data_IF_874588574906
#
_entry.id   IF_874588574906
#
_cell.length_a   1.000
_cell.length_b   1.000
_cell.length_c   1.000
_cell.angle_alpha   90.00
_cell.angle_beta   90.00
_cell.angle_gamma   90.00
#
_symmetry.space_group_name_H-M   'P 1'
#
loop_
_entity.id
_entity.type
_entity.pdbx_description
1 polymer ?
#
# COMPACT_ATOMS: atom_id res chain seq x y z
N UNK A 1 16.55 -18.48 -0.94
CA UNK A 1 15.18 -18.54 -1.25
C UNK A 1 15.20 -17.34 -0.51
N UNK A 2 14.62 -15.85 -1.21
CA UNK A 2 15.04 -14.51 -0.69
C UNK A 2 13.09 -13.89 -0.98
N UNK A 3 12.88 -13.51 0.41
CA UNK A 3 11.41 -13.22 0.44
C UNK A 3 10.92 -12.38 -0.05
N UNK A 4 11.62 -11.71 -1.27
CA UNK A 4 11.14 -10.20 -1.70
C UNK A 4 10.34 -10.15 -2.79
N UNK A 5 10.05 -11.41 -3.79
CA UNK A 5 9.66 -11.37 -4.61
C UNK A 5 8.00 -11.39 -5.24
N UNK A 6 7.00 -11.72 -4.08
CA UNK A 6 5.32 -11.35 -3.59
C UNK A 6 4.95 -10.76 -3.45
N UNK A 7 5.43 -9.19 -4.45
CA UNK A 7 4.10 -7.96 -4.05
C UNK A 7 2.97 -8.42 -4.54
N UNK A 8 2.91 -9.41 -5.63
CA UNK A 8 1.24 -9.45 -5.67
C UNK A 8 0.42 -10.61 -4.69
N UNK A 9 1.31 -11.28 -4.42
CA UNK A 9 0.88 -12.13 -2.64
C UNK A 9 0.49 -11.63 -1.52
N UNK A 10 1.30 -10.15 -1.28
CA UNK A 10 1.17 -9.37 -0.42
C UNK A 10 -0.11 -8.59 -0.56
N UNK A 11 -0.13 -7.88 -2.12
CA UNK A 11 -1.63 -6.94 -2.54
C UNK A 11 -2.92 -7.78 -2.40
N UNK A 12 -2.69 -9.35 -2.62
CA UNK A 12 -4.29 -10.04 -2.45
C UNK A 12 -4.32 -10.32 -1.43
N UNK A 13 -3.42 -10.34 -0.23
CA UNK A 13 -3.39 -10.60 1.49
C UNK A 13 -4.24 -9.25 1.69
N UNK A 14 -3.53 -8.28 1.29
CA UNK A 14 -4.58 -6.98 1.56
C UNK A 14 -5.47 -6.17 1.55
N UNK A 15 -6.26 -7.40 0.50
CA UNK A 15 -7.71 -7.32 -0.06
C UNK A 15 -8.30 -7.75 1.00
N UNK A 16 -7.89 -9.04 1.65
CA UNK A 16 -8.52 -10.00 2.13
C UNK A 16 -9.72 -9.53 2.95
N UNK A 17 -11.02 -9.31 3.02
CA UNK A 17 -11.91 -8.87 4.39
C UNK A 17 -11.62 -9.38 5.88
N UNK A 18 -11.49 -10.60 5.97
CA UNK A 18 -10.88 -11.21 7.28
C UNK A 18 -9.72 -10.96 8.18
N UNK A 19 -8.79 -10.23 7.51
CA UNK A 19 -7.52 -10.09 8.18
C UNK A 19 -7.51 -8.85 8.70
N UNK A 20 -7.19 -9.10 9.90
CA UNK A 20 -6.89 -8.12 11.24
C UNK A 20 -5.95 -6.76 10.51
N UNK A 21 -6.53 -5.73 11.47
CA UNK A 21 -5.78 -4.41 10.71
C UNK A 21 -4.34 -4.61 11.44
N UNK A 22 -3.51 -5.67 12.37
CA UNK A 22 -2.42 -5.39 12.71
C UNK A 22 -1.80 -6.34 11.63
N UNK A 23 -2.10 -7.67 11.15
CA UNK A 23 -1.67 -8.49 9.81
C UNK A 23 -1.29 -7.21 8.83
N UNK A 24 -2.32 -6.31 8.28
CA UNK A 24 -2.19 -5.20 7.59
C UNK A 24 -0.79 -4.42 7.80
N UNK A 25 -1.19 -4.04 9.00
CA UNK A 25 -0.31 -2.92 9.83
C UNK A 25 1.33 -3.11 8.99
N UNK A 26 1.58 -4.92 9.52
CA UNK A 26 2.89 -5.74 9.56
C UNK A 26 3.28 -5.46 7.32
N UNK A 27 2.61 -5.91 7.44
CA UNK A 27 2.51 -6.15 5.66
C UNK A 27 2.54 -5.18 5.08
N UNK A 28 2.01 -4.13 4.97
CA UNK A 28 2.41 -2.35 4.56
C UNK A 28 4.07 -1.98 5.07
N UNK A 29 4.41 -2.55 6.49
CA UNK A 29 5.54 -2.27 6.36
C UNK A 29 6.60 -2.89 5.75
N UNK A 30 6.61 -4.39 5.72
CA UNK A 30 7.66 -5.01 4.74
C UNK A 30 7.45 -4.39 3.64
N UNK A 31 6.23 -4.02 3.03
CA UNK A 31 6.17 -3.37 1.19
C UNK A 31 7.21 -2.16 1.21
N UNK A 32 7.08 -1.29 2.64
CA UNK A 32 7.74 0.10 2.52
C UNK A 32 9.72 -0.34 2.38
N UNK A 33 9.95 -1.59 3.91
CA UNK A 33 10.92 -2.16 3.42
C UNK A 33 11.23 -2.67 2.14
N UNK A 34 10.41 -3.57 1.52
CA UNK A 34 11.00 -3.84 0.19
C UNK A 34 11.06 -2.31 -0.55
N UNK A 35 10.28 -1.58 -0.74
CA UNK A 35 10.31 -0.55 -1.38
C UNK A 35 11.36 1.03 -1.66
N UNK A 36 12.47 0.36 -0.72
CA UNK A 36 13.46 1.17 -0.46
C UNK A 36 14.38 0.38 -1.16
N UNK A 37 14.19 -1.10 -1.25
CA UNK A 37 15.28 -1.69 -1.57
C UNK A 37 15.29 -2.46 -3.39
N UNK A 38 13.95 -2.03 -3.96
CA UNK A 38 13.67 -2.52 -5.63
C UNK A 38 13.57 -1.40 -6.17
N UNK A 39 15.17 -1.32 -6.96
CA UNK A 39 14.70 0.35 -7.52
C UNK A 39 14.92 -0.04 -9.17
N UNK A 40 14.88 -1.59 -10.06
CA UNK A 40 14.84 -1.19 -11.25
C UNK A 40 13.99 -2.09 -12.13
N UNK A 41 13.10 -2.91 -11.64
CA UNK A 41 11.69 -3.79 -12.88
C UNK A 41 10.65 -3.84 -12.33
N UNK A 42 10.58 -4.45 -10.85
CA UNK A 42 9.20 -4.81 -10.66
C UNK A 42 8.57 -3.45 -9.76
N UNK A 43 8.98 -2.30 -9.76
CA UNK A 43 8.56 -1.18 -9.07
C UNK A 43 6.81 -1.02 -9.84
N UNK A 44 7.29 -1.28 -11.36
CA UNK A 44 5.82 -1.17 -11.80
C UNK A 44 4.72 -2.29 -11.61
N UNK A 45 4.75 -3.13 -12.05
CA UNK A 45 4.24 -4.36 -11.10
C UNK A 45 3.80 -4.01 -9.73
N UNK A 46 4.43 -3.67 -8.67
CA UNK A 46 4.62 -3.19 -7.62
C UNK A 46 3.42 -2.30 -7.40
N UNK A 47 3.25 -1.04 -7.92
CA UNK A 47 2.67 0.15 -8.03
C UNK A 47 1.23 -0.16 -8.11
N UNK A 48 1.08 -1.41 -9.50
CA UNK A 48 0.04 -1.91 -10.12
C UNK A 48 -0.78 -2.39 -8.95
N UNK A 49 -0.26 -3.56 -8.05
CA UNK A 49 -0.68 -4.39 -7.36
C UNK A 49 -1.47 -3.09 -6.13
N UNK A 50 -0.30 -3.05 -5.52
CA UNK A 50 -0.02 -2.05 -4.35
C UNK A 50 -1.14 -0.87 -4.25
N UNK A 51 -1.70 0.38 -5.25
CA UNK A 51 -2.68 0.83 -5.66
C UNK A 51 -4.27 0.28 -5.31
N UNK A 52 -3.63 -0.73 -6.03
CA UNK A 52 -5.37 -1.34 -5.85
C UNK A 52 -5.70 -1.76 -4.51
N UNK A 53 -4.97 -2.16 -4.08
CA UNK A 53 -4.63 -2.71 -2.58
C UNK A 53 -5.18 -1.66 -1.59
N UNK A 54 -4.03 -0.28 -1.58
CA UNK A 54 -4.52 1.27 -0.86
C UNK A 54 -5.78 1.42 -1.21
N UNK A 55 -6.47 1.59 -2.29
CA UNK A 55 -7.46 1.93 -2.58
C UNK A 55 -8.48 1.20 -1.79
N UNK A 56 -8.78 -0.04 -1.89
CA UNK A 56 -9.81 -0.72 -1.36
C UNK A 56 -9.34 -0.99 0.16
N UNK A 57 -8.31 -0.51 1.14
CA UNK A 57 -8.27 -0.12 2.33
C UNK A 57 -8.60 1.33 2.46
N UNK A 58 -8.50 1.67 1.94
CA UNK A 58 -8.73 3.36 2.21
C UNK A 58 -10.59 4.11 2.13
N UNK A 59 -10.69 3.51 0.79
CA UNK A 59 -12.01 3.35 1.28
C UNK A 59 -13.27 2.02 1.37
N UNK A 60 -12.78 0.92 1.56
CA UNK A 60 -13.43 0.06 2.12
C UNK A 60 -13.02 -0.36 3.70
N UNK A 61 -11.97 -0.42 3.56
CA UNK A 61 -11.60 -1.34 5.20
C UNK A 61 -11.63 -0.15 6.29
N UNK A 62 -10.89 0.64 5.93
CA UNK A 62 -10.38 2.50 7.09
C UNK A 62 -11.34 3.41 7.00
N UNK A 63 -11.61 3.75 7.84
CA UNK A 63 -12.50 5.02 7.78
C UNK A 63 -12.04 6.41 8.25
N UNK A 64 -11.97 7.76 7.43
CA UNK A 64 -11.67 9.19 7.99
C UNK A 64 -12.00 9.22 9.66
N UNK A 65 -10.68 8.97 10.44
CA UNK A 65 -10.73 9.40 11.95
C UNK A 65 -9.95 9.78 12.13
N UNK A 66 -10.10 10.80 13.67
CA UNK A 66 -8.87 11.83 13.94
C UNK A 66 -8.32 10.93 15.13
N UNK A 67 -8.93 9.72 15.51
CA UNK A 67 -8.74 8.94 16.92
C UNK A 67 -7.49 8.00 16.60
N UNK A 68 -6.73 7.96 17.42
CA UNK A 68 -5.19 7.59 16.78
C UNK A 68 -5.58 6.23 17.44
N UNK A 69 -5.84 4.89 16.33
CA UNK A 69 -5.96 3.66 16.23
C UNK A 69 -5.18 2.61 15.21
N UNK A 70 -5.16 1.80 15.27
CA UNK A 70 -4.61 1.10 14.49
C UNK A 70 -5.12 0.93 13.45
N UNK A 71 -6.04 1.14 12.73
CA UNK A 71 -6.64 1.93 11.51
C UNK A 71 -5.95 2.94 10.71
N UNK A 72 -6.09 4.09 11.76
CA UNK A 72 -5.88 5.76 11.48
C UNK A 72 -4.18 4.79 11.29
N UNK A 73 -3.49 4.38 11.88
CA UNK A 73 -2.12 4.11 11.64
C UNK A 73 -1.33 3.31 10.37
N UNK A 74 -2.74 2.25 10.15
CA UNK A 74 -2.71 1.80 8.72
C UNK A 74 -2.59 3.01 7.55
N UNK A 75 -3.77 3.53 7.66
CA UNK A 75 -4.34 4.64 6.95
C UNK A 75 -2.79 5.70 6.56
N UNK A 76 -2.30 6.00 7.68
CA UNK A 76 -1.84 6.85 8.01
C UNK A 76 -0.33 6.34 6.92
N UNK A 77 0.30 4.98 7.19
CA UNK A 77 1.20 4.60 6.93
C UNK A 77 1.06 4.16 5.15
N UNK A 78 0.25 3.77 4.53
CA UNK A 78 -0.30 3.63 3.49
C UNK A 78 -0.22 5.04 2.23
N UNK A 79 -0.57 6.28 3.41
CA UNK A 79 -0.53 7.75 2.81
C UNK A 79 1.18 7.96 2.81
N UNK A 80 2.02 7.40 3.47
CA UNK A 80 3.39 8.26 3.91
C UNK A 80 3.69 7.27 2.66
N UNK A 81 3.49 6.10 2.11
CA UNK A 81 4.31 5.28 1.25
C UNK A 81 4.17 5.77 -0.05
N UNK A 82 2.96 6.07 -0.43
CA UNK A 82 2.36 6.69 -1.29
C UNK A 82 2.88 8.47 -1.80
N UNK A 83 3.08 8.96 -0.56
CA UNK A 83 3.72 10.19 -0.28
C UNK A 83 5.44 10.22 -0.78
N UNK A 84 6.02 8.57 -0.27
CA UNK A 84 7.44 8.52 -0.23
C UNK A 84 7.47 7.74 -1.50
N UNK A 85 6.73 7.17 -2.69
CA UNK A 85 7.17 7.41 -3.66
C UNK A 85 7.84 8.28 -4.49
N UNK A 86 9.23 8.04 -5.61
CA UNK A 86 9.64 9.42 -5.98
C UNK A 86 8.39 9.35 -6.83
N UNK A 87 8.09 10.79 -7.30
CA UNK A 87 7.74 11.81 -8.32
C UNK A 87 8.24 11.11 -9.91
N UNK A 88 7.64 10.12 -10.07
CA UNK A 88 7.64 9.43 -11.41
C UNK A 88 6.66 9.29 -12.00
N UNK A 89 6.54 9.74 -13.21
CA UNK A 89 5.51 9.96 -14.41
C UNK A 89 4.53 9.05 -14.60
N UNK A 90 5.21 8.07 -14.40
CA UNK A 90 4.54 6.84 -14.04
C UNK A 90 2.93 6.70 -12.70
N UNK A 91 3.02 7.43 -11.68
CA UNK A 91 2.52 7.66 -11.05
C UNK A 91 0.75 8.30 -11.26
N UNK A 92 1.08 9.45 -12.20
CA UNK A 92 -0.05 9.87 -12.55
C UNK A 92 -1.17 9.57 -13.02
N UNK A 93 -1.63 8.54 -13.76
CA UNK A 93 -2.62 8.15 -13.99
C UNK A 93 -3.53 7.23 -12.72
N UNK A 94 -2.14 6.62 -11.91
CA UNK A 94 -2.97 6.53 -10.78
C UNK A 94 -3.04 7.73 -9.11
N UNK A 95 -2.39 8.67 -9.11
CA UNK A 95 -2.96 9.81 -8.67
C UNK A 95 -4.21 10.27 -8.41
N UNK A 96 -4.40 10.25 -10.26
CA UNK A 96 -5.85 10.88 -10.32
C UNK A 96 -6.63 9.81 -9.74
N UNK A 97 -6.82 8.69 -10.25
CA UNK A 97 -7.75 7.64 -9.33
C UNK A 97 -7.78 7.62 -7.95
N UNK A 98 -6.74 7.92 -7.18
CA UNK A 98 -6.87 8.27 -5.83
C UNK A 98 -7.42 9.45 -5.45
N UNK A 99 -6.92 10.79 -5.88
CA UNK A 99 -7.52 12.05 -5.89
C UNK A 99 -9.23 12.57 -5.78
N UNK A 100 -9.88 11.52 -6.21
CA UNK A 100 -11.11 10.95 -6.52
C UNK A 100 -11.85 10.69 -5.10
N UNK A 101 -11.09 10.30 -4.25
CA UNK A 101 -11.39 10.19 -2.82
C UNK A 101 -11.33 10.88 -1.39
#
# INVERSE_FOLDING_TARGET
MSPIHNFEQLSRRLVEPDLSIQTRLEIVMEVRESLDITHTAEYLNFLKCYFRASSVILLQITKPQFTDNLEHKLRNMVVEILRSLPHSEVLRPFVQDLLKV
#
